data_IF_262676856342
#
_entry.id   IF_262676856342
#
_cell.length_a   1.000
_cell.length_b   1.000
_cell.length_c   1.000
_cell.angle_alpha   90.00
_cell.angle_beta   90.00
_cell.angle_gamma   90.00
#
_symmetry.space_group_name_H-M   'P 1'
#
loop_
_entity.id
_entity.type
_entity.pdbx_description
1 polymer ?
#
# COMPACT_ATOMS: atom_id res chain seq x y z
N UNK A 1 8.75 -12.29 -19.05
CA UNK A 1 9.32 -12.82 -20.33
C UNK A 1 8.32 -12.75 -20.72
N UNK A 2 7.30 -14.13 -20.60
CA UNK A 2 6.51 -15.45 -21.68
C UNK A 2 5.05 -14.55 -21.18
N UNK A 3 4.51 -13.72 -19.96
CA UNK A 3 3.34 -12.94 -19.78
C UNK A 3 3.59 -11.75 -20.70
N UNK A 4 4.78 -11.01 -21.49
CA UNK A 4 4.88 -10.05 -22.02
C UNK A 4 4.15 -10.08 -23.27
N UNK A 5 4.59 -11.72 -23.70
CA UNK A 5 3.81 -12.23 -25.07
C UNK A 5 2.29 -12.51 -25.28
N UNK A 6 1.98 -12.69 -24.12
CA UNK A 6 0.54 -13.31 -24.15
C UNK A 6 -0.19 -12.28 -23.71
N UNK A 7 0.11 -11.28 -23.13
CA UNK A 7 -0.53 -10.17 -22.40
C UNK A 7 0.18 -9.12 -23.13
N UNK A 8 0.31 -8.86 -24.43
CA UNK A 8 0.95 -7.36 -25.37
C UNK A 8 -0.24 -6.53 -25.46
N UNK A 9 -1.64 -6.99 -25.26
CA UNK A 9 -2.74 -6.21 -25.72
C UNK A 9 -3.45 -5.72 -24.36
N UNK A 10 -3.31 -6.66 -22.79
CA UNK A 10 -3.59 -6.48 -21.80
C UNK A 10 -3.91 -5.17 -21.47
N UNK A 11 -4.93 -4.86 -20.86
CA UNK A 11 -4.91 -3.46 -19.77
C UNK A 11 -5.66 -3.65 -18.23
N UNK A 12 -5.42 -3.05 -17.95
CA UNK A 12 -6.09 -2.59 -16.37
C UNK A 12 -7.75 -2.23 -16.71
N UNK A 13 -8.58 -3.28 -16.62
CA UNK A 13 -10.18 -2.62 -17.00
C UNK A 13 -11.20 -3.58 -15.83
N UNK A 14 -11.98 -2.76 -15.07
CA UNK A 14 -13.03 -3.08 -14.16
C UNK A 14 -14.31 -3.25 -14.58
N UNK A 15 -14.71 -3.13 -15.86
CA UNK A 15 -15.79 -3.03 -16.64
C UNK A 15 -16.20 -4.66 -17.49
N UNK A 16 -17.05 -4.81 -17.23
CA UNK A 16 -17.57 -5.95 -18.53
C UNK A 16 -17.31 -5.64 -20.05
N UNK A 17 -16.67 -6.28 -20.39
CA UNK A 17 -16.23 -6.58 -21.92
C UNK A 17 -17.42 -7.61 -22.56
N UNK A 18 -18.70 -7.10 -23.25
CA UNK A 18 -19.61 -8.44 -24.10
C UNK A 18 -19.03 -8.80 -24.99
N UNK A 19 -18.56 -8.41 -25.78
CA UNK A 19 -17.70 -8.20 -26.84
C UNK A 19 -16.23 -9.70 -27.16
N UNK A 20 -15.43 -9.61 -25.88
CA UNK A 20 -15.24 -10.15 -25.35
C UNK A 20 -14.44 -11.18 -23.79
N UNK A 21 -15.18 -11.44 -23.37
CA UNK A 21 -15.30 -12.03 -21.95
C UNK A 21 -14.05 -12.16 -21.36
N UNK A 22 -13.08 -12.49 -22.19
CA UNK A 22 -11.57 -12.72 -21.36
C UNK A 22 -10.96 -11.72 -21.14
N UNK A 23 -11.33 -10.00 -21.83
CA UNK A 23 -11.28 -8.82 -21.33
C UNK A 23 -11.93 -8.37 -20.26
N UNK A 24 -13.00 -8.80 -20.16
CA UNK A 24 -13.50 -8.08 -19.00
C UNK A 24 -12.94 -8.16 -17.38
N UNK A 25 -13.09 -7.52 -16.76
CA UNK A 25 -12.79 -7.90 -15.00
C UNK A 25 -11.54 -7.74 -15.21
N UNK A 26 -10.73 -7.35 -16.16
CA UNK A 26 -8.73 -7.67 -16.07
C UNK A 26 -8.00 -7.15 -15.02
N UNK A 27 -9.10 -6.11 -13.76
CA UNK A 27 -8.46 -5.73 -12.68
C UNK A 27 -8.66 -6.68 -11.67
N UNK A 28 -9.30 -8.26 -11.44
CA UNK A 28 -9.82 -8.91 -10.91
C UNK A 28 -8.26 -10.23 -11.42
N UNK A 29 -8.16 -9.86 -12.14
CA UNK A 29 -6.70 -10.73 -12.69
C UNK A 29 -5.56 -10.51 -12.90
N UNK A 30 -4.27 -11.43 -12.97
CA UNK A 30 -3.07 -10.85 -13.28
C UNK A 30 -3.38 -10.35 -14.69
N UNK A 31 -3.50 -9.38 -14.80
CA UNK A 31 -3.15 -8.56 -16.33
C UNK A 31 -1.45 -8.29 -16.68
N UNK A 32 -1.14 -7.81 -17.58
CA UNK A 32 0.52 -7.39 -18.21
C UNK A 32 0.81 -7.07 -16.84
N UNK A 33 -0.22 -5.17 -16.26
CA UNK A 33 0.49 -4.62 -15.47
C UNK A 33 0.81 -4.96 -13.93
N UNK A 34 -0.14 -5.40 -13.96
CA UNK A 34 -0.33 -6.62 -12.55
C UNK A 34 1.20 -7.28 -12.21
N UNK A 35 1.31 -7.82 -13.22
CA UNK A 35 2.40 -8.65 -13.33
C UNK A 35 3.82 -8.18 -13.57
N UNK A 36 4.44 -7.22 -13.94
CA UNK A 36 5.09 -6.24 -13.95
C UNK A 36 5.00 -5.65 -12.39
N UNK A 37 4.26 -5.05 -12.49
CA UNK A 37 4.27 -4.62 -10.95
C UNK A 37 4.66 -5.64 -9.81
N UNK A 38 4.15 -7.04 -9.59
CA UNK A 38 5.01 -8.31 -9.15
C UNK A 38 6.08 -8.41 -9.28
N UNK A 39 6.66 -8.41 -10.66
CA UNK A 39 7.85 -8.60 -10.71
C UNK A 39 8.47 -7.52 -10.20
N UNK A 40 8.99 -6.20 -10.36
CA UNK A 40 8.82 -4.86 -9.49
C UNK A 40 9.31 -5.03 -8.16
N UNK A 41 8.62 -5.34 -7.29
CA UNK A 41 7.75 -5.84 -6.12
C UNK A 41 9.04 -6.66 -5.77
N UNK A 42 9.37 -8.14 -6.24
CA UNK A 42 10.02 -9.23 -6.08
C UNK A 42 11.64 -9.00 -6.31
N UNK A 43 11.39 -8.23 -7.43
CA UNK A 43 13.27 -7.82 -8.05
C UNK A 43 13.46 -6.50 -6.65
N UNK A 44 12.94 -5.57 -6.27
CA UNK A 44 13.00 -5.12 -4.69
C UNK A 44 13.28 -5.66 -3.23
N UNK A 45 12.11 -6.39 -3.62
CA UNK A 45 12.71 -7.59 -2.41
C UNK A 45 14.04 -8.03 -2.34
N UNK A 46 14.32 -8.91 -3.63
CA UNK A 46 15.70 -9.30 -3.32
C UNK A 46 16.79 -8.30 -3.43
N UNK A 47 16.96 -7.27 -3.89
CA UNK A 47 17.93 -6.18 -3.52
C UNK A 47 19.18 -6.03 -4.12
N UNK A 48 19.50 -7.09 -5.08
CA UNK A 48 20.52 -7.04 -5.56
C UNK A 48 20.61 -5.80 -6.58
N UNK A 49 22.32 -5.04 -7.08
CA UNK A 49 22.33 -4.33 -7.64
C UNK A 49 21.40 -4.52 -9.23
N UNK A 50 21.73 -5.63 -10.13
CA UNK A 50 21.11 -6.14 -11.32
C UNK A 50 18.93 -5.70 -10.74
N UNK A 51 19.00 -6.28 -9.64
CA UNK A 51 17.61 -6.59 -9.56
C UNK A 51 16.92 -4.66 -8.81
N UNK A 52 17.50 -4.25 -8.26
CA UNK A 52 16.95 -3.03 -8.11
C UNK A 52 17.06 -2.15 -9.30
N UNK A 53 17.92 -2.19 -10.22
CA UNK A 53 18.26 -1.13 -11.64
C UNK A 53 16.60 -2.45 -12.80
N UNK A 54 16.53 -3.47 -12.36
CA UNK A 54 15.72 -3.67 -13.15
C UNK A 54 13.73 -3.23 -12.81
N UNK A 55 14.03 -3.37 -11.09
CA UNK A 55 12.95 -3.23 -10.80
C UNK A 55 12.70 -1.62 -10.68
N UNK A 56 13.52 -0.74 -10.57
CA UNK A 56 12.94 0.52 -11.21
C UNK A 56 12.66 0.96 -12.53
N UNK A 57 13.04 -0.18 -13.96
CA UNK A 57 13.18 0.06 -14.94
C UNK A 57 12.15 0.10 -15.07
N UNK A 58 11.06 -1.75 -14.39
CA UNK A 58 10.26 -2.03 -14.59
C UNK A 58 8.68 -0.94 -13.83
N UNK A 59 9.18 -0.17 -12.82
CA UNK A 59 8.17 0.17 -12.20
C UNK A 59 7.90 1.70 -13.07
N UNK A 60 9.29 2.23 -13.81
CA UNK A 60 8.52 3.43 -14.46
C UNK A 60 7.76 2.93 -15.85
N UNK A 61 8.36 1.75 -16.63
CA UNK A 61 7.64 1.58 -17.45
C UNK A 61 5.60 1.32 -17.09
N UNK A 62 5.69 0.49 -16.00
CA UNK A 62 4.26 0.62 -15.28
C UNK A 62 3.91 2.05 -15.14
N UNK A 63 4.28 2.81 -14.53
CA UNK A 63 3.82 4.06 -14.41
C UNK A 63 3.90 4.73 -15.95
N UNK A 64 4.18 5.13 -16.70
CA UNK A 64 4.15 5.59 -18.20
C UNK A 64 3.15 4.59 -18.87
N UNK A 65 2.69 3.17 -18.62
CA UNK A 65 2.43 2.62 -19.90
C UNK A 65 0.87 2.15 -19.57
N UNK A 66 0.72 2.11 -18.00
CA UNK A 66 -0.76 1.31 -17.37
C UNK A 66 -1.86 2.00 -17.75
N UNK A 67 -2.03 3.28 -18.23
CA UNK A 67 -3.09 4.34 -18.45
C UNK A 67 -3.99 4.56 -17.16
N UNK A 68 -3.17 4.27 -15.83
CA UNK A 68 -3.86 4.81 -14.77
C UNK A 68 -3.01 5.85 -14.00
N UNK A 69 -3.44 6.84 -13.26
CA UNK A 69 -3.17 8.08 -12.50
C UNK A 69 -2.96 7.98 -10.78
N UNK A 70 -2.17 8.15 -10.12
CA UNK A 70 -2.34 8.17 -8.65
C UNK A 70 -3.24 9.49 -8.06
N UNK A 71 -4.61 8.85 -7.44
CA UNK A 71 -5.56 9.23 -6.93
C UNK A 71 -5.26 10.55 -6.17
N UNK A 72 -5.77 11.88 -6.32
CA UNK A 72 -5.63 12.65 -5.84
C UNK A 72 -6.86 13.69 -5.41
N UNK A 73 -6.90 13.75 -4.42
CA UNK A 73 -7.77 14.52 -3.24
C UNK A 73 -9.37 14.20 -3.65
N UNK A 74 -9.88 12.76 -3.80
CA UNK A 74 -10.94 11.97 -4.03
C UNK A 74 -11.44 11.26 -2.35
N UNK A 75 -12.16 11.85 -1.26
CA UNK A 75 -12.49 11.20 -0.59
C UNK A 75 -13.57 10.34 -0.75
N UNK A 76 -13.86 10.04 -2.03
CA UNK A 76 -14.99 8.81 -2.59
C UNK A 76 -14.15 7.43 -2.57
N UNK A 77 -13.31 7.49 -3.23
CA UNK A 77 -12.13 6.79 -3.19
C UNK A 77 -10.98 6.20 -2.21
N UNK A 78 -11.59 5.75 -1.00
CA UNK A 78 -11.09 5.63 0.24
C UNK A 78 -9.86 4.74 -0.15
N UNK A 79 -9.57 3.46 -0.55
CA UNK A 79 -8.89 2.19 -0.72
C UNK A 79 -7.92 3.05 -1.57
N UNK A 80 -7.95 4.05 -2.75
CA UNK A 80 -7.51 4.29 -4.17
C UNK A 80 -7.45 3.90 -4.94
N UNK A 81 -8.71 2.81 -5.05
CA UNK A 81 -9.25 1.92 -6.01
C UNK A 81 -8.63 2.50 -7.50
N UNK A 82 -9.08 3.42 -8.05
CA UNK A 82 -8.86 4.35 -8.80
C UNK A 82 -7.31 4.24 -9.58
N UNK A 83 -6.38 3.86 -8.83
CA UNK A 83 -5.02 3.29 -9.13
C UNK A 83 -4.56 1.93 -9.25
N UNK A 84 -5.76 1.63 -8.90
CA UNK A 84 -5.52 -0.53 -8.69
C UNK A 84 -4.89 -0.95 -9.43
N UNK A 85 -3.67 -1.61 -9.58
CA UNK A 85 -3.04 -2.60 -10.99
C UNK A 85 -4.02 -4.09 -10.97
N UNK A 86 -4.05 -4.26 -9.62
CA UNK A 86 -4.65 -5.68 -9.18
C UNK A 86 -5.46 -5.85 -8.00
N UNK A 87 -6.49 -6.42 -7.79
CA UNK A 87 -7.32 -6.38 -6.62
C UNK A 87 -7.94 -7.65 -6.77
N UNK A 88 -8.52 -8.13 -5.52
CA UNK A 88 -9.51 -9.42 -5.19
C UNK A 88 -10.71 -8.32 -4.80
N UNK A 89 -11.61 -10.02 -5.22
CA UNK A 89 -13.07 -9.94 -5.47
C UNK A 89 -13.54 -10.14 -4.15
N UNK A 90 -14.08 -9.89 -2.79
CA UNK A 90 -14.25 -10.75 -1.93
C UNK A 90 -16.02 -10.55 -1.62
N UNK A 91 -17.07 -11.16 -2.25
CA UNK A 91 -18.31 -10.75 -1.69
C UNK A 91 -19.13 -10.59 -0.20
N UNK A 92 -18.59 -11.53 0.63
CA UNK A 92 -17.85 -10.91 2.21
C UNK A 92 -17.40 -10.27 2.97
N UNK A 93 -16.36 -9.89 2.11
CA UNK A 93 -15.43 -8.51 2.71
C UNK A 93 -15.90 -7.77 4.14
N UNK A 94 -17.04 -7.09 3.84
CA UNK A 94 -17.66 -6.45 5.41
C UNK A 94 -17.66 -7.39 6.18
N UNK A 95 -18.18 -8.71 6.30
CA UNK A 95 -18.42 -9.71 7.20
C UNK A 95 -17.63 -9.87 8.28
N UNK A 96 -16.52 -10.25 6.98
CA UNK A 96 -14.85 -10.71 7.06
C UNK A 96 -14.04 -9.87 7.69
N UNK A 97 -14.16 -8.68 7.76
CA UNK A 97 -13.55 -7.48 8.17
C UNK A 97 -13.94 -6.63 9.51
N UNK A 98 -15.19 -6.90 9.60
CA UNK A 98 -15.98 -5.99 10.39
C UNK A 98 -14.95 -6.54 11.90
N UNK A 99 -15.21 -7.29 12.03
CA UNK A 99 -14.11 -7.54 13.81
C UNK A 99 -12.78 -7.12 13.81
N UNK A 100 -12.54 -6.42 12.91
CA UNK A 100 -11.13 -5.73 12.65
C UNK A 100 -11.04 -4.25 12.36
N UNK A 101 -12.26 -4.28 11.96
CA UNK A 101 -12.22 -1.76 11.74
C UNK A 101 -13.72 -1.61 12.00
N UNK A 102 -14.56 -2.22 12.28
CA UNK A 102 -15.80 -2.12 12.56
C UNK A 102 -15.56 -1.23 14.32
N UNK A 103 -16.36 -0.12 14.68
CA UNK A 103 -16.60 0.73 15.36
C UNK A 103 -16.67 -0.39 16.82
N UNK A 104 -17.83 -1.27 16.67
CA UNK A 104 -18.15 -1.80 17.91
C UNK A 104 -17.41 -2.93 18.41
N UNK A 105 -16.31 -3.43 17.14
CA UNK A 105 -15.67 -4.19 17.45
C UNK A 105 -14.55 -3.75 18.22
N UNK A 106 -14.35 -2.19 18.67
CA UNK A 106 -13.51 -1.35 19.14
C UNK A 106 -13.37 -1.82 21.04
N UNK A 107 -14.90 -2.20 21.06
CA UNK A 107 -14.85 -2.63 22.95
C UNK A 107 -14.69 -3.91 23.11
N UNK A 108 -14.22 -5.41 22.12
CA UNK A 108 -14.12 -6.35 22.80
C UNK A 108 -12.56 -6.81 22.55
N UNK A 109 -11.67 -5.79 22.49
CA UNK A 109 -10.47 -6.10 21.98
C UNK A 109 -9.80 -6.83 21.20
N UNK A 110 -9.91 -7.21 20.35
CA UNK A 110 -10.45 -7.72 18.55
C UNK A 110 -9.87 -6.92 17.31
N UNK A 111 -10.33 -5.52 17.97
CA UNK A 111 -9.94 -4.36 16.21
C UNK A 111 -8.91 -3.63 16.66
N UNK A 112 -8.34 -3.45 15.42
CA UNK A 112 -7.42 -2.84 15.32
C UNK A 112 -7.59 -1.45 14.70
N UNK A 113 -6.64 -0.47 16.05
CA UNK A 113 -6.61 0.77 16.33
C UNK A 113 -5.53 1.56 16.63
N UNK A 114 -5.81 2.31 16.58
CA UNK A 114 -3.87 3.91 16.85
C UNK A 114 -4.90 4.72 17.29
N UNK A 115 -4.20 5.22 18.44
CA UNK A 115 -4.41 6.55 18.89
C UNK A 115 -4.61 7.60 18.41
N UNK A 116 -5.40 8.76 18.70
CA UNK A 116 -4.91 10.33 17.84
C UNK A 116 -3.53 10.57 17.61
N UNK A 117 -2.92 11.00 18.95
CA UNK A 117 -1.62 11.20 18.70
C UNK A 117 -0.45 10.23 18.23
N UNK A 118 -0.63 9.27 17.98
CA UNK A 118 0.19 8.42 17.04
C UNK A 118 -0.34 8.54 15.67
N UNK A 119 -1.66 8.74 15.46
CA UNK A 119 -1.99 8.45 13.81
C UNK A 119 -1.39 10.25 13.51
N UNK A 120 -1.36 10.81 14.07
CA UNK A 120 -1.21 12.71 13.94
C UNK A 120 0.16 12.81 13.77
N UNK A 121 1.23 11.59 14.59
CA UNK A 121 2.45 11.46 14.12
C UNK A 121 2.95 10.62 12.88
N UNK A 122 2.33 10.16 12.94
CA UNK A 122 2.46 8.21 11.84
C UNK A 122 2.48 9.76 9.99
N UNK A 123 1.10 10.31 10.32
CA UNK A 123 1.09 11.22 8.99
C UNK A 123 1.73 12.31 9.09
N UNK A 124 2.52 13.14 9.76
CA UNK A 124 3.27 14.46 10.37
C UNK A 124 2.08 15.17 10.20
N UNK A 125 0.76 15.21 10.38
CA UNK A 125 -0.19 15.85 10.65
C UNK A 125 0.13 17.25 11.82
N UNK A 126 0.50 17.37 12.31
CA UNK A 126 1.17 18.30 13.03
C UNK A 126 2.07 19.29 12.59
N UNK A 127 2.95 18.94 11.79
CA UNK A 127 3.66 19.81 10.72
C UNK A 127 2.94 19.97 9.75
N UNK A 128 3.84 20.96 8.80
CA UNK A 128 3.39 22.10 7.99
C UNK A 128 3.25 20.39 6.85
N UNK A 129 4.10 19.87 7.17
CA UNK A 129 4.12 18.75 6.18
C UNK A 129 3.03 18.01 5.83
N UNK A 130 2.57 17.34 6.70
CA UNK A 130 1.33 16.44 6.60
C UNK A 130 -0.38 17.30 6.65
N UNK A 131 -0.20 18.37 6.81
CA UNK A 131 -1.40 19.22 7.35
C UNK A 131 -2.29 18.51 6.70
N UNK A 132 -2.16 18.59 4.82
CA UNK A 132 -2.60 18.07 4.03
C UNK A 132 -2.95 17.10 3.19
N UNK A 133 -2.05 15.78 3.94
CA UNK A 133 -2.38 14.65 3.72
C UNK A 133 -3.93 13.66 3.43
N UNK A 134 -4.08 13.21 2.72
CA UNK A 134 -5.11 13.08 2.01
C UNK A 134 -5.66 11.58 2.71
N UNK A 135 -4.56 10.73 3.08
CA UNK A 135 -4.52 9.78 3.67
C UNK A 135 -4.96 9.81 5.14
N UNK A 136 -5.02 10.85 5.50
CA UNK A 136 -5.20 11.33 7.28
C UNK A 136 -6.59 12.13 7.13
N UNK A 137 -6.41 13.34 6.44
CA UNK A 137 -7.55 14.28 6.19
C UNK A 137 -9.01 13.48 6.03
N UNK A 138 -9.11 13.10 4.77
CA UNK A 138 -10.26 12.64 4.39
C UNK A 138 -10.47 11.31 5.18
N UNK A 139 -9.81 11.34 6.02
CA UNK A 139 -10.06 9.17 6.71
C UNK A 139 -9.94 8.73 6.34
N UNK A 140 -9.24 8.55 4.95
CA UNK A 140 -9.26 7.46 4.19
C UNK A 140 -8.46 6.34 4.65
N UNK A 141 -7.42 6.55 5.93
CA UNK A 141 -6.97 5.64 6.45
C UNK A 141 -7.91 5.74 7.84
N UNK A 142 -8.73 6.62 8.19
CA UNK A 142 -9.04 6.00 9.74
C UNK A 142 -10.53 7.29 10.19
N UNK A 143 -10.93 7.07 11.07
CA UNK A 143 -12.14 7.19 11.57
C UNK A 143 -12.22 7.23 12.72
N UNK A 144 -13.07 7.54 14.05
CA UNK A 144 -13.18 7.50 15.26
C UNK A 144 -13.98 6.01 15.61
N UNK A 145 -12.87 5.10 16.40
CA UNK A 145 -13.26 4.27 16.58
C UNK A 145 -13.56 4.08 18.28
N UNK A 146 -14.92 4.99 18.36
CA UNK A 146 -15.27 5.71 19.97
C UNK A 146 -14.12 5.81 20.60
N UNK A 147 -13.84 4.96 21.93
CA UNK A 147 -13.14 5.99 23.36
C UNK A 147 -11.65 5.45 23.13
N UNK A 148 -11.74 4.41 22.20
CA UNK A 148 -10.29 3.76 22.06
C UNK A 148 -9.40 4.16 21.05
N UNK A 149 -9.90 5.46 19.30
CA UNK A 149 -8.61 5.39 18.84
C UNK A 149 -9.39 5.89 17.41
N UNK A 150 -8.62 5.39 16.83
CA UNK A 150 -8.95 6.11 15.21
C UNK A 150 -8.60 4.38 14.50
N UNK A 151 -9.80 4.08 13.56
CA UNK A 151 -9.58 2.96 12.62
C UNK A 151 -9.38 3.10 11.23
N UNK A 152 -8.79 2.11 10.48
CA UNK A 152 -8.78 1.82 9.10
C UNK A 152 -9.82 1.78 8.25
N UNK A 153 -10.57 2.87 7.73
CA UNK A 153 -11.71 2.62 6.44
C UNK A 153 -11.33 1.89 5.72
N UNK A 154 -10.48 1.97 4.80
CA UNK A 154 -9.75 1.14 3.64
C UNK A 154 -11.06 0.26 3.28
N UNK A 155 -11.15 -0.95 4.48
CA UNK A 155 -12.05 -2.05 4.31
C UNK A 155 -13.49 -1.67 4.65
N UNK A 156 -13.62 -0.60 5.23
CA UNK A 156 -15.19 -0.88 5.55
C UNK A 156 -15.58 0.93 4.64
N UNK A 157 -15.77 0.68 3.69
CA UNK A 157 -16.84 1.78 2.83
C UNK A 157 -18.10 2.02 2.60
N UNK A 158 -18.68 3.09 2.70
CA UNK A 158 -19.58 4.02 3.40
C UNK A 158 -20.57 3.10 2.02
N UNK A 159 -21.75 3.10 2.27
CA UNK A 159 -23.05 2.48 1.67
C UNK A 159 -22.87 3.08 0.37
N UNK A 160 -22.24 3.91 0.31
CA UNK A 160 -22.15 4.22 -1.83
C UNK A 160 -20.78 3.76 -2.42
N UNK A 161 -20.25 3.23 -1.73
CA UNK A 161 -18.64 3.00 -2.22
C UNK A 161 -18.82 2.19 -3.51
N UNK A 162 -18.42 2.46 -4.56
CA UNK A 162 -18.99 1.58 -6.12
C UNK A 162 -17.83 0.70 -5.96
N UNK A 163 -16.67 0.59 -4.70
CA UNK A 163 -15.45 -0.83 -5.30
C UNK A 163 -15.80 -1.37 -3.91
N UNK A 164 -16.86 -1.33 -3.25
CA UNK A 164 -16.60 -2.12 -2.00
C UNK A 164 -16.71 -3.78 -2.53
N UNK A 165 -16.08 -4.22 -1.35
CA UNK A 165 -16.09 -5.87 -1.76
C UNK A 165 -15.00 -6.37 -2.84
N UNK A 166 -13.56 -5.16 -3.36
CA UNK A 166 -12.80 -5.19 -3.90
C UNK A 166 -11.30 -4.81 -2.51
N UNK A 167 -10.23 -6.16 -2.45
CA UNK A 167 -9.15 -5.61 -1.74
C UNK A 167 -8.01 -5.29 -2.93
N UNK A 168 -7.63 -4.15 -2.51
CA UNK A 168 -6.65 -3.63 -3.44
C UNK A 168 -5.27 -4.30 -3.12
N UNK A 169 -4.24 -5.14 -3.90
CA UNK A 169 -2.80 -6.07 -4.07
C UNK A 169 -1.95 -5.36 -4.31
N UNK A 170 -2.40 -4.44 -5.66
CA UNK A 170 -1.03 -3.63 -6.41
C UNK A 170 -1.53 -2.70 -6.70
N UNK A 171 -0.82 -1.41 -5.93
CA UNK A 171 -1.55 -0.09 -6.36
C UNK A 171 -0.26 0.64 -7.01
N UNK A 172 -0.79 1.58 -8.05
CA UNK A 172 0.28 2.57 -8.63
C UNK A 172 1.51 3.35 -8.07
N UNK A 173 0.75 3.57 -6.39
CA UNK A 173 1.18 4.26 -5.35
C UNK A 173 2.91 3.73 -5.35
N UNK A 174 2.72 2.26 -5.20
CA UNK A 174 3.67 1.51 -4.91
C UNK A 174 5.19 1.08 -5.63
N UNK A 175 4.57 1.60 -7.22
CA UNK A 175 5.36 1.18 -8.72
C UNK A 175 6.23 3.15 -8.21
N UNK A 176 5.61 4.28 -7.74
CA UNK A 176 6.22 5.20 -7.41
C UNK A 176 7.33 5.10 -6.15
N UNK A 177 6.93 4.74 -5.40
CA UNK A 177 8.13 4.25 -4.17
C UNK A 177 9.05 3.36 -5.03
N UNK A 178 8.66 2.40 -5.57
CA UNK A 178 9.73 1.31 -6.13
C UNK A 178 10.28 2.09 -7.20
N UNK A 179 9.86 3.20 -8.05
CA UNK A 179 11.08 3.62 -8.68
C UNK A 179 12.18 4.92 -7.88
N UNK A 180 11.52 5.45 -6.91
CA UNK A 180 11.99 6.47 -6.18
C UNK A 180 13.34 5.55 -5.33
N UNK A 181 12.82 4.58 -4.92
CA UNK A 181 13.56 3.74 -4.02
C UNK A 181 14.98 3.30 -4.90
N UNK A 182 14.82 2.58 -6.16
CA UNK A 182 15.14 1.58 -6.67
C UNK A 182 16.35 2.70 -7.41
N UNK A 183 16.15 3.98 -8.28
CA UNK A 183 17.11 4.71 -9.01
C UNK A 183 17.66 6.14 -7.62
N UNK A 184 17.33 6.09 -6.77
CA UNK A 184 17.51 7.18 -6.11
C UNK A 184 16.68 8.71 -6.64
N UNK A 185 15.60 8.19 -7.58
CA UNK A 185 15.36 9.84 -8.37
C UNK A 185 13.72 10.37 -7.16
N UNK A 186 14.22 11.25 -6.44
CA UNK A 186 13.51 12.42 -5.78
C UNK A 186 11.61 12.73 -6.25
N UNK A 187 12.10 12.46 -7.64
CA UNK A 187 10.43 13.12 -8.56
C UNK A 187 9.77 11.98 -8.14
N UNK A 188 10.12 10.84 -8.47
CA UNK A 188 9.01 9.66 -8.13
C UNK A 188 8.07 9.93 -7.01
N UNK A 189 9.41 9.92 -5.82
CA UNK A 189 8.59 10.41 -4.65
C UNK A 189 7.69 11.89 -4.40
N UNK A 190 8.29 12.83 -4.40
CA UNK A 190 7.82 13.94 -4.77
C UNK A 190 6.07 13.78 -5.10
N UNK A 191 6.34 13.62 -6.33
CA UNK A 191 5.21 12.82 -7.09
C UNK A 191 3.84 12.50 -6.40
N UNK A 192 4.03 10.89 -5.95
CA UNK A 192 3.46 10.86 -5.11
C UNK A 192 2.83 11.40 -3.55
N UNK A 193 3.77 12.00 -3.00
CA UNK A 193 3.97 13.14 -2.51
C UNK A 193 2.83 14.46 -2.38
N UNK A 194 3.13 14.63 -3.50
CA UNK A 194 2.30 15.82 -3.97
C UNK A 194 0.80 15.38 -4.53
N UNK A 195 0.44 14.08 -4.90
CA UNK A 195 -0.57 13.70 -5.19
C UNK A 195 -1.79 13.28 -3.44
N UNK A 196 -0.82 13.06 -2.77
CA UNK A 196 -1.18 12.97 -1.70
C UNK A 196 -1.50 14.13 -0.78
N UNK A 197 -1.54 15.28 -1.16
CA UNK A 197 -1.78 16.57 -0.48
C UNK A 197 0.02 16.89 -0.22
N UNK A 198 0.62 16.44 0.00
CA UNK A 198 1.90 16.93 0.57
C UNK A 198 2.30 18.24 -0.77
N UNK A 199 2.31 19.70 -0.07
CA UNK A 199 2.61 20.66 -1.04
C UNK A 199 4.30 20.49 -1.28
N UNK A 200 4.06 20.78 -2.86
CA UNK A 200 5.76 20.74 -3.45
C UNK A 200 6.93 21.81 -3.11
N UNK A 201 6.50 22.92 -2.09
CA UNK A 201 7.14 23.32 -0.97
C UNK A 201 8.08 22.57 0.05
N UNK A 202 7.67 21.42 0.00
CA UNK A 202 8.33 20.45 0.57
C UNK A 202 8.55 18.84 -0.20
N UNK A 203 9.07 19.19 -1.36
CA UNK A 203 9.81 18.15 -2.20
C UNK A 203 11.03 17.98 -2.01
N UNK A 204 11.44 17.33 -1.74
CA UNK A 204 12.93 16.01 -1.64
C UNK A 204 13.99 16.65 -2.64
N UNK A 205 15.03 17.01 -2.13
CA UNK A 205 16.12 17.23 -3.03
C UNK A 205 16.44 15.36 -3.45
N UNK A 206 16.25 14.60 -2.09
CA UNK A 206 16.93 13.25 -2.39
C UNK A 206 16.31 12.26 -2.08
N UNK A 207 16.35 11.14 -2.09
CA UNK A 207 15.87 9.74 -1.76
C UNK A 207 16.10 9.28 0.08
N UNK A 208 16.47 10.06 1.02
CA UNK A 208 16.62 8.89 1.81
C UNK A 208 15.98 7.93 2.59
N UNK A 209 16.35 7.03 3.34
CA UNK A 209 16.00 5.89 4.11
C UNK A 209 14.57 6.22 4.97
N UNK A 210 14.67 7.26 5.32
CA UNK A 210 13.95 8.07 6.35
C UNK A 210 12.80 8.81 5.62
N UNK A 211 13.04 9.03 4.61
CA UNK A 211 11.85 9.68 3.82
C UNK A 211 11.09 8.34 3.30
N UNK A 212 11.65 7.37 2.92
CA UNK A 212 10.73 5.98 2.20
C UNK A 212 10.57 5.48 3.43
N UNK A 213 10.92 5.30 4.71
CA UNK A 213 10.01 4.94 5.76
C UNK A 213 8.97 5.37 6.10
N UNK A 214 8.85 6.63 6.21
CA UNK A 214 7.57 7.85 6.41
C UNK A 214 6.94 7.25 5.32
N UNK A 215 7.01 7.21 4.12
CA UNK A 215 6.03 7.24 2.51
C UNK A 215 5.84 5.65 2.87
N UNK A 216 6.29 4.78 2.96
CA UNK A 216 5.55 3.80 2.98
C UNK A 216 4.90 3.54 4.36
N UNK A 217 5.17 3.98 5.43
CA UNK A 217 4.37 3.68 6.58
C UNK A 217 2.99 4.20 6.01
N UNK A 218 2.97 5.51 5.57
CA UNK A 218 1.84 6.32 4.96
C UNK A 218 0.95 6.09 4.11
N UNK A 219 1.87 5.67 3.02
CA UNK A 219 0.82 4.70 1.82
C UNK A 219 0.20 3.65 2.25
N UNK A 220 1.43 2.65 2.95
CA UNK A 220 0.37 1.25 3.25
C UNK A 220 0.17 0.82 4.42
N UNK A 221 -0.74 1.80 5.09
CA UNK A 221 -1.07 1.62 6.51
C UNK A 221 -2.59 0.52 6.24
N UNK A 222 -2.43 -0.36 7.48
CA UNK A 222 -3.43 -1.46 7.03
C UNK A 222 -3.35 -2.19 5.78
N UNK A 223 -2.11 -2.12 4.92
CA UNK A 223 -1.61 -3.21 3.64
C UNK A 223 -1.14 -4.14 3.90
N UNK A 224 -0.24 -4.32 4.90
CA UNK A 224 0.98 -5.34 5.45
C UNK A 224 2.41 -5.24 4.61
N UNK A 225 2.34 -4.12 3.53
CA UNK A 225 3.52 -3.65 3.01
C UNK A 225 4.79 -3.64 3.57
N UNK A 226 4.11 -2.17 4.21
CA UNK A 226 5.47 -1.63 5.34
C UNK A 226 6.51 -3.00 6.25
N UNK A 227 5.69 -3.87 6.61
CA UNK A 227 6.19 -4.88 7.14
C UNK A 227 7.71 -5.15 6.17
N UNK A 228 7.54 -5.53 5.14
CA UNK A 228 8.55 -6.46 3.69
C UNK A 228 9.39 -5.31 3.69
N UNK A 229 8.74 -3.81 3.57
CA UNK A 229 10.31 -2.37 3.97
C UNK A 229 10.94 -3.07 4.86
N UNK A 230 10.23 -2.69 5.89
CA UNK A 230 11.29 -3.12 7.82
C UNK A 230 12.23 -4.03 7.43
N UNK A 231 11.57 -5.45 6.55
CA UNK A 231 13.06 -6.54 6.77
C UNK A 231 13.58 -6.05 5.82
N UNK A 232 13.52 -6.13 4.44
CA UNK A 232 14.47 -5.98 3.50
C UNK A 232 15.67 -5.14 3.89
N UNK A 233 15.35 -3.62 4.55
CA UNK A 233 16.20 -2.79 4.94
C UNK A 233 16.33 -2.86 6.82
N UNK A 234 16.29 -4.57 7.28
CA UNK A 234 16.77 -4.69 8.35
C UNK A 234 16.68 -3.49 9.74
N UNK A 235 15.29 -2.89 9.50
CA UNK A 235 15.32 -1.69 10.75
C UNK A 235 15.17 -2.69 11.76
N UNK A 236 15.83 -1.97 12.56
CA UNK A 236 16.33 -2.24 13.86
C UNK A 236 14.98 -2.05 14.77
N UNK A 237 14.58 -0.56 14.74
CA UNK A 237 13.56 0.37 14.99
C UNK A 237 12.69 0.79 14.28
N UNK A 238 11.09 0.61 14.57
CA UNK A 238 10.46 1.73 13.36
C UNK A 238 9.53 2.75 14.29
N UNK A 239 8.35 3.33 13.62
CA UNK A 239 7.99 3.99 14.54
C UNK A 239 7.14 3.43 15.27
N UNK A 240 6.98 4.07 16.13
CA UNK A 240 6.15 3.59 17.94
C UNK A 240 6.94 2.20 17.86
N UNK A 241 7.59 1.70 17.90
CA UNK A 241 8.38 0.52 17.98
C UNK A 241 8.34 0.04 19.61
N UNK A 242 7.62 -0.81 19.91
CA UNK A 242 7.81 -1.28 21.55
C UNK A 242 8.72 -0.86 22.27
N UNK A 243 9.05 -0.73 23.40
CA UNK A 243 10.19 -0.47 23.90
C UNK A 243 11.06 -1.58 24.39
N UNK A 244 10.52 -2.47 24.58
CA UNK A 244 11.16 -4.07 24.50
C UNK A 244 11.54 -4.29 22.96
N UNK A 245 11.67 -3.76 21.63
CA UNK A 245 11.90 -4.09 20.88
C UNK A 245 12.91 -3.49 19.91
N UNK A 246 12.53 -2.05 20.52
CA UNK A 246 13.46 -1.00 20.15
C UNK A 246 14.88 -1.16 20.37
N UNK A 247 15.63 -1.11 18.95
CA UNK A 247 17.10 -1.42 18.34
C UNK A 247 17.37 -2.53 18.85
N UNK A 248 16.20 -3.60 18.71
CA UNK A 248 16.44 -5.33 19.18
C UNK A 248 16.20 -5.75 17.85
N UNK A 249 15.48 -5.48 17.07
CA UNK A 249 14.83 -6.05 15.67
C UNK A 249 15.92 -6.86 14.75
N UNK A 250 15.68 -7.65 14.95
CA UNK A 250 16.92 -8.68 13.81
C UNK A 250 15.96 -9.43 13.08
N UNK A 251 17.13 -10.35 12.26
CA UNK A 251 16.37 -11.56 10.93
C UNK A 251 15.26 -12.19 11.97
N UNK A 252 15.74 -12.37 13.09
CA UNK A 252 14.13 -13.63 13.70
C UNK A 252 12.97 -12.02 14.01
N UNK A 253 13.17 -11.73 14.09
CA UNK A 253 11.42 -10.95 14.62
C UNK A 253 11.29 -10.66 12.89
N UNK A 254 11.92 -10.88 11.56
CA UNK A 254 11.64 -10.64 10.66
C UNK A 254 11.10 -12.26 10.21
N UNK A 255 11.12 -13.30 10.80
CA UNK A 255 10.48 -14.52 10.16
C UNK A 255 9.67 -14.96 10.78
N UNK A 256 8.15 -15.12 9.89
CA UNK A 256 7.38 -16.10 10.88
C UNK A 256 7.79 -17.05 11.27
N UNK A 257 7.76 -17.65 12.54
CA UNK A 257 7.45 -19.24 13.09
C UNK A 257 6.49 -19.98 12.49
N UNK A 258 7.27 -21.43 11.99
CA UNK A 258 6.33 -21.92 11.37
C UNK A 258 5.53 -22.37 12.50
N UNK A 259 4.10 -23.00 12.00
CA UNK A 259 3.29 -23.24 12.91
C UNK A 259 3.97 -25.03 13.42
N UNK A 260 2.95 -25.16 14.17
CA UNK A 260 3.34 -26.36 14.78
C UNK A 260 2.73 -27.72 14.20
N UNK A 261 1.67 -27.43 13.37
CA UNK A 261 1.34 -28.12 11.98
C UNK A 261 2.12 -28.53 10.77
N UNK A 262 2.81 -27.31 10.10
CA UNK A 262 3.66 -27.47 9.08
C UNK A 262 4.93 -28.16 10.04
N UNK A 263 5.26 -28.03 11.34
CA UNK A 263 6.47 -28.68 11.63
C UNK A 263 6.29 -30.20 11.78
N UNK A 264 5.42 -30.79 12.09
CA UNK A 264 4.89 -32.29 12.01
C UNK A 264 4.90 -32.75 10.65
N UNK A 265 5.04 -32.10 9.14
CA UNK A 265 4.99 -32.34 8.27
C UNK A 265 6.02 -32.31 7.26
N UNK A 266 7.49 -31.71 8.07
CA UNK A 266 8.63 -31.36 7.38
C UNK A 266 9.86 -32.04 8.58
#
# INVERSE_FOLDING_TARGET
KEADTYLAQDSVNWGNDAENPFKAYRGHRMNKYAAKALQARVLLYRGGSEDLAEAGRIAKEVIGQCGLKLVRDNFQDIAMFDETLFALHMDDMEDRLESYFNVSAADDGSALWITPTNAEGAFEVTSSVGRNDIRYKFGYGLYNGGTKGLMCRKYLPTQNYVYKENLPLIRLGEMYLIAAEATGDAEYLNDLRNARGISAVYDLDEVTETALDAEYRKEFFAEGQYFYFLKRHAMKTFYRCPPSLEGKMSSFQYVFPLTDDEKEYN
#
